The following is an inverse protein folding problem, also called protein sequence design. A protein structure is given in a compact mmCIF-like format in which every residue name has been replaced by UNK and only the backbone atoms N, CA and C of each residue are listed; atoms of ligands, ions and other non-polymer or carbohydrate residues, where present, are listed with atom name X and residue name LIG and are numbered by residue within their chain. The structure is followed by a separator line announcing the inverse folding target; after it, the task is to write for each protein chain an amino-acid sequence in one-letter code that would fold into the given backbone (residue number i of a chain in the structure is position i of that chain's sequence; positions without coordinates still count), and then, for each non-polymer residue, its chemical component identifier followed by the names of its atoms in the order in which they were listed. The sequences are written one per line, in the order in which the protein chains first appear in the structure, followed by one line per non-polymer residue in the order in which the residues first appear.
data_IF_799928453454
#
_entry.id   IF_799928453454
#
_cell.length_a   1.000
_cell.length_b   1.000
_cell.length_c   1.000
_cell.angle_alpha   90.00
_cell.angle_beta   90.00
_cell.angle_gamma   90.00
#
_symmetry.space_group_name_H-M   'P 1'
#
loop_
_entity.id
_entity.type
_entity.pdbx_description
1 polymer ?
#
# COMPACT_ATOMS: atom_id res chain seq x y z
N UNK A 1 8.99 -15.11 -11.12
CA UNK A 1 10.47 -15.17 -11.73
C UNK A 1 10.78 -14.15 -12.25
N UNK A 2 11.82 -13.59 -11.86
CA UNK A 2 12.86 -12.46 -11.95
C UNK A 2 13.28 -12.32 -13.70
N UNK A 3 13.19 -11.58 -14.40
CA UNK A 3 13.50 -11.64 -16.13
C UNK A 3 14.62 -10.56 -16.03
N UNK A 4 14.51 -9.85 -15.03
CA UNK A 4 15.39 -8.43 -15.63
C UNK A 4 15.46 -7.48 -14.23
N UNK A 5 16.21 -6.02 -14.81
CA UNK A 5 15.88 -5.03 -13.45
C UNK A 5 15.79 -3.73 -14.69
N UNK A 6 15.12 -2.67 -14.18
CA UNK A 6 14.82 -1.62 -14.67
C UNK A 6 15.28 -0.17 -13.15
N UNK A 7 15.21 0.92 -13.51
CA UNK A 7 15.41 2.34 -13.08
C UNK A 7 13.41 2.33 -12.55
N UNK A 8 13.28 2.69 -11.36
CA UNK A 8 12.11 2.93 -10.81
C UNK A 8 11.25 3.77 -12.05
N UNK A 9 11.98 4.82 -12.45
CA UNK A 9 11.76 5.86 -13.02
C UNK A 9 11.01 5.11 -14.51
N UNK A 10 11.46 4.22 -14.62
CA UNK A 10 11.38 3.47 -15.68
C UNK A 10 9.95 2.61 -15.85
N UNK A 11 9.50 2.10 -14.68
CA UNK A 11 8.68 1.70 -14.40
C UNK A 11 7.34 2.82 -14.16
N UNK A 12 7.19 3.73 -14.15
CA UNK A 12 6.14 5.00 -13.50
C UNK A 12 6.26 5.41 -15.08
N UNK A 13 7.47 5.61 -15.90
CA UNK A 13 6.89 6.30 -17.73
C UNK A 13 6.41 6.33 -18.52
N UNK A 14 5.33 5.11 -18.11
CA UNK A 14 4.37 4.60 -19.13
C UNK A 14 4.78 3.59 -20.20
N UNK A 15 5.86 2.77 -20.00
CA UNK A 15 6.27 1.60 -20.49
C UNK A 15 5.97 0.23 -20.13
N UNK A 16 5.08 0.46 -18.54
CA UNK A 16 4.13 -0.54 -18.45
C UNK A 16 5.33 -2.11 -18.22
N UNK A 17 6.50 -1.73 -17.32
CA UNK A 17 7.11 -2.85 -17.34
C UNK A 17 7.17 -3.23 -15.40
N UNK A 18 6.51 -4.71 -15.81
CA UNK A 18 5.83 -5.33 -14.61
C UNK A 18 7.07 -5.38 -13.18
N UNK A 19 6.57 -4.76 -12.65
CA UNK A 19 7.82 -4.78 -11.30
C UNK A 19 7.10 -5.20 -9.94
N UNK A 20 7.42 -5.61 -9.40
CA UNK A 20 7.10 -6.15 -7.87
C UNK A 20 6.65 -4.86 -6.72
N UNK A 21 5.52 -5.17 -6.10
CA UNK A 21 5.33 -3.88 -5.13
C UNK A 21 4.84 -4.66 -4.01
N UNK A 22 5.11 -4.72 -2.90
CA UNK A 22 4.28 -4.68 -1.30
C UNK A 22 3.36 -4.14 -1.01
N UNK A 23 2.45 -4.31 -0.24
CA UNK A 23 1.51 -3.59 0.37
C UNK A 23 1.21 -4.30 1.64
N UNK A 24 1.31 -3.42 2.72
CA UNK A 24 0.75 -3.51 4.14
C UNK A 24 -0.33 -2.93 4.99
N UNK A 25 -1.30 -4.02 5.01
CA UNK A 25 -2.41 -3.66 5.64
C UNK A 25 -2.34 -3.29 7.26
N UNK A 26 -2.58 -2.22 7.98
CA UNK A 26 -2.86 -2.81 9.16
C UNK A 26 -4.12 -2.27 9.95
N UNK A 27 -4.08 -3.57 10.83
CA UNK A 27 -5.72 -3.44 11.58
C UNK A 27 -5.78 -3.19 13.18
N UNK A 28 -6.48 -2.54 13.52
CA UNK A 28 -6.15 -2.55 15.19
C UNK A 28 -7.91 -3.81 15.72
N UNK A 29 -7.63 -3.55 17.12
CA UNK A 29 -8.66 -4.68 17.74
C UNK A 29 -10.31 -4.46 17.33
N UNK A 30 -10.14 -2.85 16.87
CA UNK A 30 -11.84 -2.61 16.64
C UNK A 30 -12.36 -3.25 15.43
N UNK A 31 -11.53 -3.37 14.13
CA UNK A 31 -11.46 -3.85 13.22
C UNK A 31 -11.58 -2.30 12.26
N UNK A 32 -10.43 -1.59 12.57
CA UNK A 32 -10.29 -0.30 11.71
C UNK A 32 -9.49 -0.23 11.00
N UNK A 33 -9.25 -0.41 9.39
CA UNK A 33 -8.38 -0.02 9.01
C UNK A 33 -7.16 0.80 8.82
N UNK A 34 -6.13 0.94 8.81
CA UNK A 34 -5.07 2.72 9.38
C UNK A 34 -5.14 2.48 7.65
N UNK A 35 -5.21 3.93 7.26
CA UNK A 35 -4.68 4.32 5.62
C UNK A 35 -3.95 5.61 5.82
N UNK A 36 -3.22 6.16 5.29
CA UNK A 36 -2.39 7.22 4.48
C UNK A 36 -2.61 8.32 3.63
N UNK A 37 -2.67 9.42 4.18
CA UNK A 37 -3.19 10.34 3.10
C UNK A 37 -1.96 10.95 2.26
N UNK A 38 -2.27 10.99 1.12
CA UNK A 38 -0.63 11.31 0.20
C UNK A 38 -0.91 12.47 0.06
N UNK A 39 0.41 13.30 0.33
CA UNK A 39 0.67 14.51 0.17
C UNK A 39 0.27 15.75 -0.91
N UNK A 40 -0.34 16.74 -1.03
CA UNK A 40 -0.93 17.61 -1.93
C UNK A 40 -0.39 17.65 -2.74
N UNK A 41 1.20 17.69 -2.66
CA UNK A 41 2.32 18.09 -3.40
C UNK A 41 2.39 16.54 -4.15
N UNK A 42 1.74 15.49 -4.33
CA UNK A 42 2.17 14.68 -5.27
C UNK A 42 1.55 15.32 -6.39
N UNK A 43 2.14 14.10 -7.89
CA UNK A 43 2.04 14.50 -8.88
C UNK A 43 0.75 13.29 -9.09
N UNK A 44 0.89 12.11 -8.52
CA UNK A 44 -0.11 11.48 -8.93
C UNK A 44 -0.97 11.18 -7.42
N UNK A 45 -2.25 11.29 -7.79
CA UNK A 45 -3.44 11.05 -6.86
C UNK A 45 -3.35 11.91 -5.54
N UNK A 46 -3.22 13.41 -5.70
CA UNK A 46 -2.78 14.43 -4.26
C UNK A 46 -4.14 14.26 -3.41
N UNK A 47 -3.60 14.57 -2.41
CA UNK A 47 -4.65 14.14 -1.17
C UNK A 47 -5.54 13.25 -1.04
N UNK A 48 -5.41 12.45 -1.89
CA UNK A 48 -6.42 11.00 -1.66
C UNK A 48 -5.49 9.51 -0.63
N UNK A 49 -6.62 9.37 0.17
CA UNK A 49 -6.40 8.54 0.96
C UNK A 49 -5.95 6.93 0.90
N UNK A 50 -4.79 6.17 0.88
CA UNK A 50 -4.23 5.08 0.32
C UNK A 50 -3.92 4.29 1.60
N UNK A 51 -3.43 2.58 0.79
CA UNK A 51 -2.98 2.09 1.62
C UNK A 51 -2.11 2.52 3.01
N UNK A 52 -1.77 1.41 4.20
CA UNK A 52 -1.35 2.21 4.77
C UNK A 52 0.45 2.08 4.45
N UNK A 53 0.94 1.15 3.30
CA UNK A 53 2.41 0.87 3.24
C UNK A 53 1.98 0.60 1.73
N UNK A 54 2.84 1.24 1.26
CA UNK A 54 2.88 0.80 -0.09
C UNK A 54 4.03 0.89 -1.13
N UNK A 55 5.16 0.40 -1.32
CA UNK A 55 6.53 0.52 -2.36
C UNK A 55 6.94 -0.38 -2.72
N UNK A 56 8.35 -0.45 -3.38
CA UNK A 56 9.07 -1.22 -4.61
C UNK A 56 9.56 -2.16 -3.65
N UNK A 57 9.85 -3.39 -4.63
CA UNK A 57 10.79 -4.70 -4.12
C UNK A 57 12.24 -4.31 -4.93
N UNK A 58 13.42 -3.56 -4.36
CA UNK A 58 14.50 -3.71 -4.98
C UNK A 58 14.81 -4.96 -5.52
N UNK A 59 15.59 -4.63 -6.98
CA UNK A 59 16.34 -5.90 -7.71
C UNK A 59 17.40 -6.36 -6.23
N UNK A 60 16.95 -7.78 -5.87
CA UNK A 60 18.08 -8.67 -5.25
C UNK A 60 17.08 -8.48 -3.81
N UNK A 61 16.47 -7.70 -3.39
CA UNK A 61 15.45 -7.76 -1.95
C UNK A 61 14.78 -8.82 -2.01
N UNK A 62 14.32 -9.47 -1.08
CA UNK A 62 13.47 -10.58 -0.42
C UNK A 62 11.97 -9.92 -0.48
N UNK A 63 10.84 -9.87 -0.65
CA UNK A 63 9.44 -9.78 0.21
C UNK A 63 9.51 -9.50 1.18
N UNK A 64 10.22 -10.20 1.87
CA UNK A 64 10.03 -9.75 3.99
C UNK A 64 11.09 -8.86 4.08
N UNK A 65 12.27 -8.64 3.32
CA UNK A 65 12.97 -7.17 3.74
C UNK A 65 12.57 -5.85 2.91
N UNK A 66 11.78 -5.87 1.86
CA UNK A 66 10.89 -4.60 1.14
C UNK A 66 9.86 -4.66 2.51
N UNK A 67 9.15 -5.51 2.88
CA UNK A 67 7.59 -5.17 3.74
C UNK A 67 8.16 -4.48 4.89
N UNK A 68 10.00 -4.95 5.71
CA UNK A 68 9.87 -4.09 6.68
C UNK A 68 10.70 -3.02 6.34
N UNK A 69 11.27 -2.73 5.77
CA UNK A 69 11.52 -1.62 5.10
C UNK A 69 10.84 -0.42 5.01
N UNK A 70 9.64 -0.40 3.86
CA UNK A 70 8.63 -0.14 3.85
C UNK A 70 7.91 0.63 4.80
N UNK A 71 7.81 -0.48 5.74
CA UNK A 71 6.78 -0.13 6.87
C UNK A 71 7.65 0.99 7.82
N UNK A 72 8.58 0.90 7.99
CA UNK A 72 9.44 1.64 8.82
C UNK A 72 9.41 2.77 8.34
N UNK A 73 10.04 2.64 6.97
CA UNK A 73 10.29 4.22 6.36
C UNK A 73 8.85 5.22 6.61
N UNK A 74 7.89 4.26 5.80
CA UNK A 74 6.90 5.07 5.72
C UNK A 74 5.50 5.48 7.26
N UNK A 75 5.29 4.39 7.58
CA UNK A 75 5.22 4.21 8.77
C UNK A 75 5.35 4.44 10.32
N UNK A 76 7.01 4.01 10.27
CA UNK A 76 7.70 3.70 11.51
C UNK A 76 6.74 3.23 11.85
N UNK A 77 7.04 1.31 11.45
CA UNK A 77 6.89 0.27 12.31
C UNK A 77 7.82 -0.62 11.95
N UNK A 78 8.16 -1.07 13.47
CA UNK A 78 9.20 -2.15 13.25
C UNK A 78 9.29 -2.95 13.61
N UNK A 79 8.46 -3.54 14.67
CA UNK A 79 8.02 -4.92 15.75
C UNK A 79 6.73 -4.90 14.71
N UNK A 80 6.22 -6.10 13.83
CA UNK A 80 5.60 -6.67 14.03
C UNK A 80 5.50 -7.75 12.90
N UNK A 81 4.29 -8.68 13.10
CA UNK A 81 4.16 -9.95 12.19
C UNK A 81 3.47 -9.46 11.21
N UNK A 82 3.47 -10.53 10.21
CA UNK A 82 2.37 -9.79 8.88
C UNK A 82 2.26 -11.06 8.01
N UNK A 83 0.90 -11.53 8.16
CA UNK A 83 0.61 -12.61 7.12
C UNK A 83 -0.29 -11.90 5.95
N UNK A 84 0.01 -13.36 4.88
CA UNK A 84 0.07 -13.16 3.37
C UNK A 84 -1.79 -12.80 3.44
N UNK A 85 -1.91 -11.84 2.30
CA UNK A 85 -3.68 -12.25 1.99
C UNK A 85 -3.43 -12.28 0.68
N UNK A 86 -3.06 -12.02 -0.46
CA UNK A 86 -2.55 -12.69 -2.02
C UNK A 86 -1.55 -11.38 -2.71
N UNK A 87 -1.40 -12.24 -4.19
CA UNK A 87 -1.09 -11.40 -5.06
C UNK A 87 -1.67 -11.34 -5.94
N UNK A 88 -1.85 -9.99 -6.86
CA UNK A 88 -2.53 -9.55 -7.86
C UNK A 88 -1.84 -8.65 -8.83
N UNK A 89 -2.20 -8.82 -10.00
CA UNK A 89 -1.46 -7.85 -10.99
C UNK A 89 -2.53 -6.73 -10.78
N UNK A 90 -2.00 -5.51 -10.80
CA UNK A 90 -2.51 -4.29 -10.75
C UNK A 90 -1.82 -3.07 -12.19
N UNK A 91 -3.00 -3.23 -12.90
CA UNK A 91 -2.56 -2.07 -14.39
C UNK A 91 -3.17 -1.23 -14.20
N UNK A 92 -2.54 -0.06 -14.75
CA UNK A 92 -3.17 1.47 -15.07
C UNK A 92 -2.36 1.93 -16.37
N UNK A 93 -2.91 3.35 -17.02
CA UNK A 93 -2.07 3.52 -17.49
C UNK A 93 -0.90 3.83 -18.01
N UNK A 94 0.00 3.90 -16.99
CA UNK A 94 1.42 4.55 -16.56
C UNK A 94 2.27 3.17 -16.33
N UNK A 95 1.49 2.00 -15.58
CA UNK A 95 2.15 1.23 -14.90
C UNK A 95 1.48 0.06 -14.79
N UNK A 96 2.69 -1.09 -14.70
CA UNK A 96 1.68 -2.91 -14.46
C UNK A 96 2.74 -3.05 -13.15
N UNK A 97 2.08 -3.83 -12.13
CA UNK A 97 2.63 -3.91 -10.67
C UNK A 97 1.97 -5.41 -10.51
N UNK A 98 3.01 -6.29 -9.46
CA UNK A 98 2.58 -7.27 -9.30
C UNK A 98 2.69 -7.29 -7.95
N UNK A 99 1.90 -7.10 -7.00
CA UNK A 99 1.07 -6.70 -5.86
C UNK A 99 0.86 -7.78 -4.40
N UNK A 100 1.91 -7.67 -4.36
CA UNK A 100 2.14 -8.90 -2.58
C UNK A 100 1.73 -8.38 -1.55
N UNK A 101 0.54 -8.62 -1.04
CA UNK A 101 -0.40 -7.96 0.22
C UNK A 101 -0.45 -8.70 1.35
N UNK A 102 -0.35 -8.03 2.28
CA UNK A 102 -0.12 -8.23 3.87
C UNK A 102 -1.15 -7.80 4.63
N UNK A 103 -1.30 -8.24 5.59
CA UNK A 103 -1.76 -7.48 7.38
C UNK A 103 -1.40 -8.05 8.51
N UNK A 104 -0.69 -6.59 9.15
CA UNK A 104 -0.58 -6.96 10.44
C UNK A 104 -1.72 -6.18 11.89
N UNK A 105 -2.05 -7.42 12.27
CA UNK A 105 -2.46 -7.21 13.56
C UNK A 105 -1.85 -6.64 14.83
N UNK A 106 -0.70 -7.45 14.65
CA UNK A 106 0.21 -6.99 16.21
C UNK A 106 1.20 -6.15 15.61
N UNK A 107 1.51 -4.82 15.81
CA UNK A 107 2.05 -3.52 15.82
C UNK A 107 2.33 -3.06 17.20
N UNK A 108 3.17 -2.52 17.20
CA UNK A 108 3.53 -1.58 18.60
C UNK A 108 2.95 -0.26 18.41
N UNK A 109 3.62 0.37 17.46
CA UNK A 109 2.70 1.80 17.01
C UNK A 109 3.26 1.97 16.40
N UNK A 110 2.48 3.17 15.25
CA UNK A 110 2.51 3.97 14.27
C UNK A 110 3.57 4.93 14.61
N UNK A 111 4.21 5.61 13.78
CA UNK A 111 4.89 7.15 14.01
C UNK A 111 5.13 7.24 12.64
N UNK A 112 4.61 8.43 12.39
CA UNK A 112 4.79 9.44 10.69
C UNK A 112 5.97 10.39 11.34
N UNK A 113 7.04 9.72 10.41
CA UNK A 113 8.30 10.88 10.56
C UNK A 113 8.99 10.75 8.71
N UNK A 114 8.18 10.83 7.79
CA UNK A 114 8.43 10.64 6.73
C UNK A 114 7.57 11.60 5.92
N UNK A 115 8.39 12.79 4.85
CA UNK A 115 8.04 13.71 4.57
C UNK A 115 6.64 13.09 3.35
N UNK A 116 7.27 12.06 3.01
CA UNK A 116 5.57 11.33 2.16
C UNK A 116 4.50 11.13 2.75
N UNK A 117 4.36 10.99 3.96
CA UNK A 117 3.25 10.84 4.61
C UNK A 117 2.58 11.52 5.55
N UNK A 118 2.42 12.56 5.60
CA UNK A 118 1.89 13.64 6.35
C UNK A 118 0.21 13.49 7.31
N UNK A 119 -0.19 12.65 7.06
CA UNK A 119 -1.38 12.26 7.68
C UNK A 119 -1.74 10.58 7.58
N UNK A 120 -2.35 10.12 8.74
CA UNK A 120 -3.16 8.88 8.66
C UNK A 120 -4.05 8.47 9.73
N UNK A 121 -4.95 7.47 9.68
CA UNK A 121 -5.96 6.98 10.41
C UNK A 121 -6.78 6.05 10.12
N UNK A 122 -7.11 5.74 11.05
CA UNK A 122 -8.22 4.40 11.32
C UNK A 122 -9.46 4.52 11.04
N UNK A 123 -10.09 3.55 9.99
CA UNK A 123 -11.18 3.65 8.87
C UNK A 123 -11.95 2.34 9.05
N UNK A 124 -13.36 2.80 9.62
CA UNK A 124 -14.21 1.85 9.71
C UNK A 124 -14.35 0.79 8.41
N UNK A 125 -15.26 -0.04 8.06
CA UNK A 125 -15.51 -0.39 6.91
C UNK A 125 -16.87 0.04 6.61
N UNK A 126 -17.73 0.38 7.41
CA UNK A 126 -18.56 1.48 6.91
C UNK A 126 -18.25 2.70 6.29
N UNK A 127 -17.43 3.48 7.35
CA UNK A 127 -16.59 4.71 6.33
C UNK A 127 -15.90 4.75 4.96
N UNK A 128 -15.26 3.59 4.95
CA UNK A 128 -14.77 2.84 3.80
C UNK A 128 -15.81 2.85 2.85
N UNK A 129 -17.03 2.23 2.74
CA UNK A 129 -17.89 2.38 1.94
C UNK A 129 -18.55 3.11 1.58
N UNK A 130 -18.82 3.91 2.42
CA UNK A 130 -19.47 5.36 2.52
C UNK A 130 -18.69 6.31 1.52
N UNK A 131 -17.54 5.92 1.14
CA UNK A 131 -16.61 7.20 0.69
C UNK A 131 -16.32 6.29 -1.06
N UNK A 132 -16.60 4.94 -1.18
CA UNK A 132 -16.17 4.23 -2.07
C UNK A 132 -16.56 5.31 -3.62
N UNK A 133 -15.95 5.53 -4.71
CA UNK A 133 -15.86 6.36 -5.72
C UNK A 133 -16.44 7.53 -5.85
N UNK A 134 -16.08 8.29 -4.58
CA UNK A 134 -16.12 9.82 -4.77
C UNK A 134 -14.75 10.34 -4.58
N UNK A 135 -14.24 10.00 -4.89
CA UNK A 135 -12.45 10.25 -5.13
C UNK A 135 -12.05 11.15 -3.85
N UNK A 136 -12.21 9.75 -2.85
CA UNK A 136 -11.71 10.09 -1.50
C UNK A 136 -10.38 9.50 -1.45
N UNK A 137 -10.39 7.97 -2.30
CA UNK A 137 -9.43 7.19 -2.27
C UNK A 137 -8.49 7.27 -3.44
N UNK A 138 -7.37 6.62 -3.47
CA UNK A 138 -6.49 6.35 -4.64
C UNK A 138 -7.42 4.90 -5.52
N UNK A 139 -7.37 4.89 -6.96
CA UNK A 139 -8.02 4.22 -7.57
C UNK A 139 -7.24 2.63 -7.19
N UNK A 140 -6.13 2.40 -6.98
CA UNK A 140 -5.42 1.25 -6.88
C UNK A 140 -6.05 0.66 -5.24
N UNK A 141 -6.28 1.75 -4.25
CA UNK A 141 -7.05 1.12 -2.93
C UNK A 141 -8.03 0.74 -3.10
N UNK A 142 -9.16 1.53 -3.50
CA UNK A 142 -10.56 0.58 -4.01
C UNK A 142 -10.69 -0.34 -4.63
N UNK A 143 -9.59 -0.79 -5.78
CA UNK A 143 -9.49 -2.29 -6.46
C UNK A 143 -9.36 -3.15 -5.62
N UNK A 144 -7.75 -3.27 -4.79
CA UNK A 144 -7.62 -3.78 -4.21
C UNK A 144 -8.57 -4.38 -2.75
N UNK A 145 -9.32 -3.29 -2.42
CA UNK A 145 -10.40 -3.35 -1.06
C UNK A 145 -11.81 -3.84 -1.77
N UNK A 146 -12.22 -3.51 -2.80
CA UNK A 146 -13.37 -4.48 -3.39
C UNK A 146 -12.91 -6.28 -3.32
N UNK A 147 -11.67 -6.21 -4.08
CA UNK A 147 -11.81 -7.17 -4.69
C UNK A 147 -10.20 -8.42 -3.57
N UNK A 148 -10.19 -8.02 -2.77
CA UNK A 148 -8.90 -8.17 -1.97
C UNK A 148 -9.42 -8.38 -0.02
N UNK A 149 -9.84 -7.20 0.54
CA UNK A 149 -9.66 -6.61 1.61
C UNK A 149 -11.52 -6.39 2.18
N UNK A 150 -11.88 -6.24 1.36
CA UNK A 150 -13.59 -6.24 1.93
C UNK A 150 -13.76 -7.32 2.47
N UNK A 151 -13.96 -8.55 1.96
CA UNK A 151 -14.38 -10.14 2.72
C UNK A 151 -13.24 -10.61 3.21
N UNK A 152 -12.31 -10.63 3.37
CA UNK A 152 -10.62 -10.93 4.05
C UNK A 152 -10.47 -10.16 5.61
N UNK A 153 -10.78 -8.54 6.12
CA UNK A 153 -10.28 -8.19 6.70
C UNK A 153 -11.16 -7.81 7.77
N UNK A 154 -12.54 -8.06 7.02
CA UNK A 154 -14.26 -7.39 7.57
C UNK A 154 -14.86 -8.44 7.75
#
# INVERSE_FOLDING_TARGET
KVIGKALRSECHSGSKILHPVVHLHVMNPRKLLYLQKRPETKLIQPGKWDTAVGGHIAFGEDVKTALQREAYEEIGLKDFSAKPIGNYLFESDIEREMVYSFVSYDYKSINLHSDEVTEGKFWSQKQIEQNLGKGVFTPNFELEYVNQLRDRLF
#
